data_IF_177788280212
#
_entry.id   IF_177788280212
#
_cell.length_a   1.000
_cell.length_b   1.000
_cell.length_c   1.000
_cell.angle_alpha   90.00
_cell.angle_beta   90.00
_cell.angle_gamma   90.00
#
_symmetry.space_group_name_H-M   'P 1'
#
loop_
_entity.id
_entity.type
_entity.pdbx_description
1 polymer ?
#
# COMPACT_ATOMS: atom_id res chain seq x y z
N UNK A 1 26.86 51.07 -3.09
CA UNK A 1 27.37 49.55 -2.24
C UNK A 1 25.70 48.96 -2.11
N UNK A 2 25.41 48.51 -2.46
CA UNK A 2 23.60 47.95 -2.33
C UNK A 2 23.82 46.86 -3.54
N UNK A 3 23.90 47.16 -4.74
CA UNK A 3 23.50 45.97 -5.61
C UNK A 3 24.53 44.80 -5.96
N UNK A 4 25.75 44.46 -5.07
CA UNK A 4 26.32 43.26 -5.55
C UNK A 4 26.81 42.25 -4.12
N UNK A 5 25.60 42.27 -3.13
CA UNK A 5 25.33 41.80 -2.32
C UNK A 5 23.99 41.10 -2.54
N UNK A 6 22.96 41.31 -2.93
CA UNK A 6 21.99 40.60 -3.84
C UNK A 6 22.31 39.79 -4.82
N UNK A 7 23.23 39.83 -5.56
CA UNK A 7 23.08 38.63 -6.60
C UNK A 7 24.32 37.41 -5.76
N UNK A 8 25.46 37.71 -5.15
CA UNK A 8 25.71 36.74 -4.49
C UNK A 8 24.67 36.14 -3.38
N UNK A 9 23.70 36.05 -2.62
CA UNK A 9 23.02 35.61 -2.10
C UNK A 9 21.85 34.59 -2.82
N UNK A 10 22.16 35.10 -4.40
CA UNK A 10 21.19 33.84 -5.09
C UNK A 10 21.86 32.99 -5.82
N UNK A 11 23.32 33.74 -6.17
CA UNK A 11 24.06 32.48 -6.78
C UNK A 11 24.24 31.51 -5.41
N UNK A 12 24.85 31.75 -4.04
CA UNK A 12 24.68 30.78 -2.89
C UNK A 12 23.59 30.26 -2.95
N UNK A 13 22.45 30.64 -3.07
CA UNK A 13 20.95 29.73 -3.09
C UNK A 13 20.74 28.72 -4.42
N UNK A 14 21.46 29.06 -5.26
CA UNK A 14 21.52 28.07 -6.37
C UNK A 14 22.27 27.36 -6.12
N UNK A 15 23.67 27.24 -5.83
CA UNK A 15 24.29 26.58 -5.44
C UNK A 15 24.33 25.18 -4.11
N UNK A 16 23.93 26.14 -3.44
CA UNK A 16 22.99 25.35 -1.92
C UNK A 16 22.22 23.92 -2.86
N UNK A 17 21.37 24.20 -3.66
CA UNK A 17 20.28 23.42 -4.50
C UNK A 17 21.07 22.39 -5.54
N UNK A 18 21.97 22.80 -5.59
CA UNK A 18 22.87 21.46 -6.21
C UNK A 18 23.83 20.38 -5.46
N UNK A 19 23.84 20.39 -4.42
CA UNK A 19 24.68 18.79 -3.24
C UNK A 19 23.72 18.15 -2.85
N UNK A 20 22.41 17.97 -2.84
CA UNK A 20 21.56 17.39 -2.47
C UNK A 20 21.79 15.84 -3.12
N UNK A 21 22.17 14.45 -2.30
CA UNK A 21 22.07 13.61 -3.02
C UNK A 21 20.81 13.18 -3.42
N UNK A 22 19.75 13.14 -4.83
CA UNK A 22 19.07 12.45 -5.11
C UNK A 22 19.20 10.93 -4.93
N UNK A 23 18.79 10.65 -3.20
CA UNK A 23 18.41 9.37 -3.18
C UNK A 23 16.97 9.08 -1.70
N UNK A 24 16.07 10.25 -3.05
CA UNK A 24 14.88 9.93 -2.36
C UNK A 24 14.09 9.13 -2.77
N UNK A 25 14.36 7.66 -3.02
CA UNK A 25 13.74 6.99 -3.94
C UNK A 25 12.68 5.98 -2.70
N UNK A 26 11.75 6.74 -2.63
CA UNK A 26 10.07 6.09 -1.91
C UNK A 26 9.94 4.70 -2.75
N UNK A 27 10.66 3.83 -3.43
CA UNK A 27 10.68 2.66 -3.54
C UNK A 27 12.38 2.53 -3.43
N UNK A 28 12.45 1.43 -2.49
CA UNK A 28 13.87 0.93 -2.39
C UNK A 28 13.51 -0.33 -3.18
N UNK A 29 14.02 -0.95 -4.40
CA UNK A 29 14.08 -1.96 -5.26
C UNK A 29 14.81 -3.02 -4.12
N UNK A 30 14.41 -3.97 -3.88
CA UNK A 30 14.49 -5.25 -3.58
C UNK A 30 15.85 -5.84 -3.85
N UNK A 31 16.83 -5.60 -3.39
CA UNK A 31 18.66 -6.02 -3.73
C UNK A 31 18.34 -7.83 -4.23
N UNK A 32 17.50 -8.11 -3.80
CA UNK A 32 17.15 -9.45 -4.02
C UNK A 32 16.91 -10.43 -5.36
N UNK A 33 16.02 -9.16 -5.83
CA UNK A 33 15.32 -8.93 -7.46
C UNK A 33 16.25 -8.73 -8.58
N UNK A 34 17.36 -9.33 -8.99
CA UNK A 34 18.34 -9.35 -9.53
C UNK A 34 19.63 -8.30 -9.35
N UNK A 35 20.38 -8.89 -9.09
CA UNK A 35 22.09 -8.08 -8.94
C UNK A 35 22.07 -7.63 -10.74
N UNK A 36 21.73 -6.90 -11.21
CA UNK A 36 22.43 -6.26 -12.47
C UNK A 36 23.36 -6.43 -13.35
N UNK A 37 24.39 -5.74 -12.17
CA UNK A 37 25.68 -5.98 -12.49
C UNK A 37 26.26 -7.21 -12.65
N UNK A 38 25.58 -8.40 -12.30
CA UNK A 38 25.47 -9.80 -13.37
C UNK A 38 24.68 -9.99 -14.21
N UNK A 39 24.14 -9.34 -14.94
CA UNK A 39 23.42 -9.97 -16.17
C UNK A 39 23.37 -8.54 -16.74
N UNK A 40 24.20 -8.40 -17.54
CA UNK A 40 24.23 -7.29 -18.44
C UNK A 40 23.48 -7.12 -19.79
N UNK A 41 22.80 -8.10 -20.19
CA UNK A 41 22.20 -8.67 -21.30
C UNK A 41 20.65 -9.43 -20.57
N UNK A 42 19.93 -8.89 -20.34
CA UNK A 42 18.52 -9.67 -20.07
C UNK A 42 17.58 -9.73 -21.17
N UNK A 43 16.94 -10.78 -21.24
CA UNK A 43 16.34 -11.75 -22.09
C UNK A 43 15.11 -11.13 -21.93
N UNK A 44 13.99 -11.65 -22.45
CA UNK A 44 12.91 -11.80 -22.80
C UNK A 44 12.49 -12.92 -22.07
N UNK A 45 11.13 -12.75 -20.60
CA UNK A 45 11.65 -13.45 -19.04
C UNK A 45 12.14 -13.06 -18.05
N UNK A 46 13.45 -12.23 -18.36
CA UNK A 46 13.64 -11.11 -17.06
C UNK A 46 13.13 -10.12 -16.44
N UNK A 47 12.21 -9.42 -18.02
CA UNK A 47 11.34 -8.57 -17.30
C UNK A 47 9.72 -8.88 -17.07
N UNK A 48 9.73 -9.77 -15.99
CA UNK A 48 8.46 -9.61 -15.67
C UNK A 48 7.64 -10.18 -16.70
N UNK A 49 7.68 -10.68 -17.56
CA UNK A 49 6.82 -11.15 -18.61
C UNK A 49 7.12 -12.21 -19.23
N UNK A 50 6.56 -14.07 -18.95
CA UNK A 50 6.72 -15.00 -19.47
C UNK A 50 7.80 -15.95 -19.43
N UNK A 51 8.01 -15.41 -17.67
CA UNK A 51 9.12 -16.56 -17.09
C UNK A 51 8.61 -18.19 -16.81
N UNK A 52 9.44 -19.27 -17.59
CA UNK A 52 9.23 -20.04 -17.49
C UNK A 52 8.42 -20.92 -16.20
N UNK A 53 7.56 -21.96 -16.67
CA UNK A 53 6.88 -22.55 -15.40
C UNK A 53 5.93 -21.36 -14.62
N UNK A 54 6.13 -20.26 -14.92
CA UNK A 54 5.15 -18.71 -14.13
C UNK A 54 3.96 -19.09 -15.47
N UNK A 55 3.01 -18.55 -14.43
CA UNK A 55 1.57 -18.12 -15.57
C UNK A 55 1.94 -16.37 -16.22
N UNK A 56 1.38 -16.64 -17.44
CA UNK A 56 1.64 -15.25 -18.82
C UNK A 56 1.45 -14.44 -17.84
N UNK A 57 2.37 -13.24 -17.70
CA UNK A 57 1.99 -12.44 -16.91
C UNK A 57 2.94 -11.01 -15.94
N UNK A 58 2.91 -10.56 -15.25
CA UNK A 58 3.68 -9.36 -14.69
C UNK A 58 4.25 -10.83 -13.49
N UNK A 59 5.49 -10.80 -13.49
CA UNK A 59 6.42 -11.57 -12.27
C UNK A 59 6.91 -10.31 -10.90
N UNK A 60 6.19 -10.81 -9.95
CA UNK A 60 6.01 -10.22 -8.52
C UNK A 60 6.88 -11.34 -7.69
N UNK A 61 7.98 -10.83 -7.39
CA UNK A 61 9.51 -12.00 -6.33
C UNK A 61 7.97 -11.69 -5.36
N UNK A 62 8.44 -13.50 -4.48
CA UNK A 62 7.34 -13.66 -3.57
C UNK A 62 5.70 -13.80 -3.52
N UNK A 63 5.18 -13.72 -4.82
CA UNK A 63 3.86 -12.89 -5.08
C UNK A 63 3.27 -14.28 -5.63
N UNK A 64 4.25 -14.06 -7.21
CA UNK A 64 3.79 -15.03 -8.77
C UNK A 64 4.54 -16.60 -8.16
N UNK A 65 3.47 -17.27 -8.28
CA UNK A 65 3.39 -18.48 -8.05
C UNK A 65 4.21 -19.96 -9.13
N UNK A 66 4.64 -20.87 -9.39
CA UNK A 66 4.57 -21.45 -10.44
C UNK A 66 3.00 -21.93 -10.93
N UNK A 67 2.94 -22.04 -12.45
CA UNK A 67 1.03 -22.42 -12.79
C UNK A 67 1.13 -24.10 -11.93
N UNK A 68 -0.09 -24.23 -11.85
CA UNK A 68 -0.92 -25.01 -10.57
C UNK A 68 -0.72 -24.75 -9.17
N UNK A 69 -0.02 -23.99 -8.88
CA UNK A 69 0.39 -23.43 -7.14
C UNK A 69 -0.43 -22.45 -6.67
N UNK A 70 -1.04 -22.29 -5.53
CA UNK A 70 -2.06 -21.20 -4.65
C UNK A 70 -1.19 -20.07 -4.74
N UNK A 71 -1.49 -19.07 -5.12
CA UNK A 71 -0.36 -18.01 -3.60
C UNK A 71 -1.37 -18.07 -2.78
N UNK A 72 -0.33 -17.52 -1.83
CA UNK A 72 -0.97 -17.57 -0.08
C UNK A 72 -0.24 -16.73 0.64
N UNK A 73 -0.34 -15.74 0.01
CA UNK A 73 0.77 -14.88 1.10
C UNK A 73 -0.53 -14.23 1.28
N UNK A 74 -0.51 -13.72 3.12
CA UNK A 74 -1.71 -12.69 3.12
C UNK A 74 -1.93 -11.35 2.80
N UNK A 75 -3.18 -11.60 3.00
CA UNK A 75 -4.17 -10.14 1.89
C UNK A 75 -4.43 -9.21 3.03
N UNK A 76 -4.14 -7.94 3.42
CA UNK A 76 -4.70 -6.78 4.49
C UNK A 76 -5.83 -6.18 2.92
N UNK A 77 -6.67 -5.60 3.36
CA UNK A 77 -7.99 -4.95 2.19
C UNK A 77 -7.91 -3.30 3.65
N UNK A 78 -7.82 -2.38 2.37
CA UNK A 78 -7.61 -1.33 3.57
C UNK A 78 -8.58 0.07 2.39
N UNK A 79 -9.77 0.14 2.71
CA UNK A 79 -10.46 1.09 2.13
C UNK A 79 -11.23 1.59 2.53
N UNK A 80 -11.65 3.07 2.10
CA UNK A 80 -12.63 4.20 2.51
C UNK A 80 -13.97 4.02 2.98
N UNK A 81 -14.81 3.46 1.75
CA UNK A 81 -15.98 3.43 1.72
C UNK A 81 -15.97 1.95 1.37
N UNK A 82 -17.49 0.98 2.07
CA UNK A 82 -17.37 -0.62 1.50
C UNK A 82 -18.94 -0.32 0.75
N UNK A 83 -19.70 0.69 -0.20
CA UNK A 83 -20.81 0.56 -1.16
C UNK A 83 -20.47 1.20 -1.80
N UNK A 84 -19.27 1.58 -2.50
CA UNK A 84 -18.74 2.03 -3.89
C UNK A 84 -18.61 1.24 -4.67
N UNK A 85 -17.57 0.26 -4.79
CA UNK A 85 -17.07 -0.79 -5.44
C UNK A 85 -17.46 -2.06 -5.04
N UNK A 86 -17.55 -3.18 -6.02
CA UNK A 86 -17.51 -4.83 -5.59
C UNK A 86 -16.47 -5.11 -5.16
N UNK A 87 -15.01 -4.64 -4.69
CA UNK A 87 -13.68 -5.17 -4.74
C UNK A 87 -14.00 -5.72 -3.20
N UNK A 88 -14.93 -5.63 -2.07
CA UNK A 88 -14.95 -5.80 -0.99
C UNK A 88 -16.16 -7.46 -1.27
N UNK A 89 -16.62 -7.66 -1.83
CA UNK A 89 -17.87 -8.67 -1.75
C UNK A 89 -16.75 -9.35 -2.90
N UNK A 90 -16.25 -9.18 -4.10
CA UNK A 90 -15.02 -9.99 -4.35
C UNK A 90 -14.04 -10.48 -3.39
N UNK A 91 -13.17 -9.74 -2.22
CA UNK A 91 -12.61 -10.54 -1.86
C UNK A 91 -12.95 -11.20 -0.83
N UNK A 92 -14.30 -11.16 0.02
CA UNK A 92 -14.93 -11.47 0.72
C UNK A 92 -15.46 -12.90 -0.28
N UNK A 93 -15.70 -13.15 -1.15
CA UNK A 93 -15.80 -14.44 -2.31
C UNK A 93 -14.57 -15.20 -2.00
N UNK A 94 -13.60 -14.68 -2.41
CA UNK A 94 -12.31 -14.92 -2.88
C UNK A 94 -11.48 -15.54 -1.61
N UNK A 95 -11.54 -15.12 -0.39
CA UNK A 95 -11.51 -15.46 1.00
C UNK A 95 -12.37 -16.64 1.44
N UNK A 96 -13.47 -16.97 1.14
CA UNK A 96 -14.78 -17.85 1.38
C UNK A 96 -13.83 -18.97 0.60
N UNK A 97 -13.83 -18.86 -0.92
CA UNK A 97 -13.23 -20.06 -1.60
C UNK A 97 -11.86 -20.39 -1.06
N UNK A 98 -11.58 -19.81 -0.23
CA UNK A 98 -9.94 -20.10 -0.06
C UNK A 98 -9.05 -19.76 -0.90
N UNK A 99 -9.20 -19.20 -2.04
CA UNK A 99 -8.57 -18.72 -2.79
C UNK A 99 -7.33 -17.25 -2.83
N UNK A 100 -8.26 -16.63 -1.59
CA UNK A 100 -7.20 -15.53 -0.94
C UNK A 100 -7.08 -15.67 0.60
N UNK A 101 -5.89 -15.30 1.25
CA UNK A 101 -5.52 -15.55 2.65
C UNK A 101 -5.85 -14.34 2.87
N UNK A 102 -7.13 -13.41 3.13
CA UNK A 102 -7.65 -12.74 3.80
C UNK A 102 -7.16 -12.26 5.28
N UNK A 103 -6.70 -11.27 5.99
CA UNK A 103 -5.79 -11.40 6.96
C UNK A 103 -6.25 -10.53 7.91
N UNK A 104 -6.80 -9.21 7.24
CA UNK A 104 -6.74 -7.63 8.08
C UNK A 104 -8.04 -6.82 6.64
N UNK A 105 -8.87 -6.21 7.38
CA UNK A 105 -10.24 -5.84 6.90
C UNK A 105 -9.65 -4.16 7.66
N UNK A 106 -9.34 -3.57 6.63
CA UNK A 106 -9.39 -1.88 7.44
C UNK A 106 -10.05 -0.97 6.31
N UNK A 107 -10.82 0.04 7.54
CA UNK A 107 -11.74 1.07 6.80
C UNK A 107 -10.95 2.36 7.41
N UNK A 108 -10.52 2.88 6.64
CA UNK A 108 -10.16 4.84 6.50
C UNK A 108 -10.54 5.71 6.10
N UNK A 109 -11.38 6.09 7.20
CA UNK A 109 -12.69 6.84 6.90
C UNK A 109 -12.16 8.52 6.34
N UNK A 110 -10.99 8.78 5.56
CA UNK A 110 -10.29 9.71 4.92
C UNK A 110 -10.39 9.73 3.82
N UNK A 111 -11.13 10.85 3.11
CA UNK A 111 -10.77 10.88 1.45
C UNK A 111 -10.55 12.66 1.07
N UNK A 112 -9.51 12.67 0.15
CA UNK A 112 -9.24 13.80 -0.59
C UNK A 112 -9.83 13.62 -1.95
N UNK A 113 -11.27 14.13 -1.93
CA UNK A 113 -11.62 14.14 -3.49
C UNK A 113 -13.06 15.20 -2.89
N UNK A 114 -13.75 15.43 -3.84
CA UNK A 114 -14.52 16.47 -3.72
C UNK A 114 -15.50 16.11 -2.60
N UNK A 115 -15.30 14.86 -1.90
CA UNK A 115 -16.37 14.39 -0.29
C UNK A 115 -15.61 15.09 0.81
N UNK A 116 -14.54 15.79 1.31
CA UNK A 116 -13.96 16.15 2.60
C UNK A 116 -13.38 15.41 3.19
N UNK A 117 -12.45 16.04 3.87
CA UNK A 117 -11.09 14.81 4.58
C UNK A 117 -11.98 13.96 5.46
N UNK A 118 -12.77 14.02 5.95
CA UNK A 118 -13.33 13.39 7.07
C UNK A 118 -14.65 12.72 6.99
N UNK A 119 -15.04 11.79 7.02
CA UNK A 119 -16.16 10.51 6.70
C UNK A 119 -16.26 9.42 8.05
N UNK A 120 -16.18 9.91 9.33
CA UNK A 120 -16.40 9.03 10.05
C UNK A 120 -17.60 7.88 9.83
N UNK A 121 -18.88 8.62 9.31
CA UNK A 121 -20.15 7.61 8.78
C UNK A 121 -20.00 6.74 8.02
N UNK A 122 -18.78 6.42 7.43
CA UNK A 122 -18.32 5.30 6.34
C UNK A 122 -17.80 4.24 7.26
N UNK A 123 -17.47 4.28 8.24
CA UNK A 123 -17.30 3.03 9.06
C UNK A 123 -18.53 2.35 9.18
N UNK A 124 -19.68 2.99 9.21
CA UNK A 124 -21.18 1.89 9.36
C UNK A 124 -21.14 1.38 7.91
N UNK A 125 -20.27 1.70 6.43
CA UNK A 125 -20.58 1.11 5.27
C UNK A 125 -19.77 -0.31 5.39
N UNK A 126 -18.51 0.10 6.13
CA UNK A 126 -17.83 -1.71 6.49
C UNK A 126 -18.37 -2.51 7.36
N UNK A 127 -19.00 -1.98 8.11
CA UNK A 127 -19.74 -3.12 9.26
C UNK A 127 -20.89 -3.56 8.45
N UNK A 128 -21.70 -2.84 8.03
CA UNK A 128 -23.08 -3.51 6.90
C UNK A 128 -22.40 -4.64 5.40
N UNK A 129 -21.50 -4.00 5.12
CA UNK A 129 -21.04 -4.89 4.29
C UNK A 129 -20.18 -6.48 4.78
N UNK A 130 -19.48 -6.53 5.91
CA UNK A 130 -19.38 -7.62 6.20
C UNK A 130 -20.70 -8.55 7.05
N UNK A 131 -21.89 -7.44 7.48
CA UNK A 131 -22.58 -8.29 7.67
C UNK A 131 -23.55 -8.71 6.80
N UNK A 132 -23.58 -8.31 5.48
CA UNK A 132 -24.68 -8.70 4.27
C UNK A 132 -23.63 -9.99 3.85
N UNK A 133 -22.21 -9.59 3.37
CA UNK A 133 -21.50 -11.22 3.29
C UNK A 133 -21.59 -12.04 4.55
N UNK A 134 -21.97 -12.25 5.50
CA UNK A 134 -22.61 -13.14 7.06
C UNK A 134 -23.72 -13.38 6.37
N UNK A 135 -24.73 -12.62 6.42
CA UNK A 135 -26.56 -13.23 5.47
C UNK A 135 -25.90 -13.68 4.41
N UNK A 136 -25.30 -13.92 3.57
CA UNK A 136 -25.00 -14.36 2.50
C UNK A 136 -24.09 -15.55 2.29
N UNK A 137 -24.37 -15.94 3.79
CA UNK A 137 -23.33 -17.25 4.24
C UNK A 137 -22.31 -17.48 4.12
N UNK A 138 -21.34 -16.42 3.90
CA UNK A 138 -20.23 -16.39 4.11
C UNK A 138 -19.12 -16.80 5.38
N UNK A 139 -18.42 -18.11 5.75
CA UNK A 139 -18.21 -18.28 7.13
C UNK A 139 -17.10 -17.18 7.69
N UNK A 140 -17.39 -17.10 8.81
CA UNK A 140 -17.34 -15.87 9.27
C UNK A 140 -16.02 -15.82 10.10
N UNK A 141 -15.51 -17.79 10.04
CA UNK A 141 -13.63 -17.73 10.20
C UNK A 141 -12.98 -17.25 9.05
N UNK A 142 -13.56 -16.64 8.09
CA UNK A 142 -13.04 -16.83 6.73
C UNK A 142 -12.66 -15.06 6.57
N UNK A 143 -13.42 -14.21 7.18
CA UNK A 143 -13.30 -12.74 7.62
C UNK A 143 -12.91 -12.39 8.11
N UNK A 144 -11.88 -11.48 8.80
CA UNK A 144 -11.56 -10.74 9.55
C UNK A 144 -12.43 -9.71 10.21
N UNK A 145 -11.79 -9.40 11.75
CA UNK A 145 -13.51 -8.30 12.22
C UNK A 145 -12.77 -7.20 11.22
N UNK A 146 -13.33 -6.02 11.01
CA UNK A 146 -13.23 -4.43 10.51
C UNK A 146 -12.90 -3.91 11.37
N UNK A 147 -11.53 -3.25 11.49
CA UNK A 147 -10.74 -2.48 12.11
C UNK A 147 -10.64 -1.00 11.66
N UNK A 148 -10.94 -0.30 12.56
CA UNK A 148 -10.75 1.18 11.94
C UNK A 148 -9.53 1.76 12.00
N UNK A 149 -9.26 2.67 10.87
CA UNK A 149 -7.86 3.02 10.49
C UNK A 149 -7.88 4.48 10.93
N UNK A 150 -6.70 5.29 10.02
CA UNK A 150 -6.78 6.36 10.90
C UNK A 150 -7.92 7.47 10.51
N UNK A 151 -8.36 7.94 10.86
CA UNK A 151 -9.90 9.50 10.85
C UNK A 151 -8.46 11.04 10.96
N UNK A 152 -8.68 11.44 10.16
CA UNK A 152 -8.74 13.20 10.08
C UNK A 152 -9.05 14.02 9.79
N UNK A 153 -9.16 15.46 9.61
CA UNK A 153 -9.63 16.38 8.80
C UNK A 153 -8.62 17.13 8.13
N UNK A 154 -7.34 16.51 7.54
CA UNK A 154 -6.56 16.88 6.67
C UNK A 154 -5.11 15.52 6.58
N UNK A 155 -4.41 15.52 5.09
CA UNK A 155 -3.51 14.68 5.22
C UNK A 155 -2.40 14.84 6.64
N UNK A 156 -1.96 16.04 6.32
CA UNK A 156 -1.24 16.78 7.31
C UNK A 156 -1.19 16.02 8.99
N UNK A 157 -2.61 15.87 9.40
CA UNK A 157 -3.43 15.02 10.72
C UNK A 157 -3.04 14.16 10.53
N UNK A 158 -3.73 13.33 9.40
CA UNK A 158 -3.87 11.98 9.43
C UNK A 158 -1.92 11.41 9.51
N UNK A 159 -0.99 11.72 8.44
CA UNK A 159 0.46 11.88 9.12
C UNK A 159 0.95 12.10 10.17
N UNK A 160 1.18 10.04 11.33
CA UNK A 160 0.98 10.15 12.53
C UNK A 160 0.00 10.12 13.88
N UNK A 161 -0.89 10.23 13.26
CA UNK A 161 -2.35 9.83 14.00
C UNK A 161 -2.10 8.29 14.29
N UNK A 162 -2.02 7.83 15.51
CA UNK A 162 -2.38 6.51 15.39
C UNK A 162 -3.45 5.97 15.55
N UNK A 163 -3.79 4.56 14.78
CA UNK A 163 -5.25 4.10 14.61
C UNK A 163 -5.16 2.78 14.83
N UNK A 164 -6.19 1.83 15.19
CA UNK A 164 -6.00 0.53 15.55
C UNK A 164 -6.13 -0.18 14.53
N UNK A 165 -5.97 0.19 12.93
CA UNK A 165 -5.66 0.09 11.91
C UNK A 165 -4.48 0.38 11.57
N UNK A 166 -3.25 1.17 12.17
CA UNK A 166 -1.90 1.64 11.74
C UNK A 166 -1.30 0.64 12.47
N UNK A 167 -1.73 0.32 14.02
CA UNK A 167 -1.22 -0.60 14.58
C UNK A 167 -1.65 -2.79 14.16
N UNK A 168 -2.42 -2.33 13.79
CA UNK A 168 -2.68 -3.93 12.51
C UNK A 168 -1.80 -4.00 11.71
N UNK A 169 -1.76 -3.28 10.96
CA UNK A 169 -0.51 -3.18 9.74
C UNK A 169 0.43 -3.16 10.58
N UNK A 170 1.48 -2.61 11.32
CA UNK A 170 2.42 -2.66 12.14
C UNK A 170 3.19 -4.64 12.55
N UNK A 171 1.96 -4.46 13.07
CA UNK A 171 1.86 -6.05 13.88
C UNK A 171 1.65 -6.89 12.63
N UNK A 172 1.11 -6.65 11.57
CA UNK A 172 0.98 -8.39 10.79
C UNK A 172 2.14 -8.06 9.86
N UNK A 173 2.13 -6.95 9.51
CA UNK A 173 3.53 -6.97 8.78
C UNK A 173 4.92 -7.55 9.23
N UNK A 174 4.91 -7.03 10.57
CA UNK A 174 6.41 -7.90 11.72
C UNK A 174 6.19 -9.17 11.79
N UNK A 175 4.90 -10.01 11.83
CA UNK A 175 4.63 -11.00 12.02
C UNK A 175 5.01 -11.85 11.00
N UNK A 176 4.45 -11.25 10.00
CA UNK A 176 4.58 -12.24 8.79
C UNK A 176 5.83 -12.21 7.97
N UNK A 177 6.65 -11.21 8.37
CA UNK A 177 8.14 -10.80 7.84
C UNK A 177 8.94 -11.56 8.69
N UNK A 178 8.97 -11.97 10.05
CA UNK A 178 9.28 -12.95 11.01
C UNK A 178 9.10 -14.61 10.47
N UNK A 179 7.71 -14.82 10.09
CA UNK A 179 7.53 -16.10 9.80
C UNK A 179 8.12 -16.39 8.69
N UNK A 180 8.20 -15.75 7.52
CA UNK A 180 8.47 -15.72 6.29
C UNK A 180 8.48 -14.63 5.43
N UNK A 181 10.08 -14.28 5.14
CA UNK A 181 10.44 -13.32 4.89
C UNK A 181 10.52 -13.38 3.43
N UNK A 182 10.52 -14.19 2.96
CA UNK A 182 10.40 -15.01 1.00
C UNK A 182 8.98 -14.50 0.89
N UNK A 183 8.00 -14.47 1.78
CA UNK A 183 6.77 -14.29 1.30
C UNK A 183 6.35 -13.10 2.36
N UNK A 184 6.50 -11.71 1.15
CA UNK A 184 5.62 -10.84 1.67
C UNK A 184 4.00 -10.55 1.65
N UNK A 185 3.73 -9.91 2.83
CA UNK A 185 2.25 -9.59 3.06
C UNK A 185 1.72 -8.31 1.98
N UNK A 186 0.82 -9.00 1.34
CA UNK A 186 0.16 -8.04 0.35
C UNK A 186 -0.85 -6.96 0.89
N UNK A 187 -1.05 -5.47 0.61
CA UNK A 187 -1.67 -4.65 0.71
C UNK A 187 -2.35 -4.17 -0.41
N UNK A 188 -3.77 -4.32 -0.33
CA UNK A 188 -4.39 -3.66 -1.32
C UNK A 188 -5.15 -2.34 -0.77
N UNK A 189 -5.34 -1.75 -1.05
CA UNK A 189 -5.92 0.31 -0.62
C UNK A 189 -6.92 0.64 -1.90
N UNK A 190 -7.87 0.47 -1.49
CA UNK A 190 -8.90 0.70 -2.35
C UNK A 190 -9.27 2.55 -2.65
N UNK A 191 -8.86 3.13 -0.87
CA UNK A 191 -8.88 4.25 -0.71
C UNK A 191 -7.94 5.17 -0.23
N UNK A 192 -7.61 5.72 0.68
CA UNK A 192 -5.86 6.83 0.76
C UNK A 192 -5.43 5.56 1.73
N UNK A 193 -4.04 5.90 1.61
CA UNK A 193 -3.25 5.46 2.12
C UNK A 193 -2.99 6.01 3.50
N UNK A 194 -3.75 6.79 4.35
CA UNK A 194 -4.15 7.45 5.23
C UNK A 194 -2.95 6.86 6.77
N UNK A 195 -3.81 5.16 6.72
CA UNK A 195 -3.82 4.21 7.70
C UNK A 195 -2.24 3.66 7.59
N UNK A 196 -2.01 3.28 6.66
CA UNK A 196 -0.87 3.09 6.16
C UNK A 196 0.33 3.56 6.49
N UNK A 197 0.59 5.28 6.09
CA UNK A 197 0.98 6.67 6.27
C UNK A 197 1.31 6.61 7.87
N UNK A 198 0.07 6.69 8.75
CA UNK A 198 0.68 6.03 9.78
C UNK A 198 0.98 5.62 10.56
N UNK A 199 0.56 4.07 9.76
CA UNK A 199 1.63 2.71 10.69
C UNK A 199 3.30 2.42 10.34
N UNK A 200 3.15 3.30 9.03
CA UNK A 200 4.64 3.26 8.87
C UNK A 200 5.56 4.77 9.89
N UNK A 201 4.88 5.53 10.04
CA UNK A 201 5.18 6.44 11.00
C UNK A 201 5.38 5.98 12.85
N UNK A 202 4.65 4.85 12.56
CA UNK A 202 4.96 3.99 14.07
C UNK A 202 6.25 3.21 13.77
N UNK A 203 6.27 3.14 12.72
CA UNK A 203 7.29 1.60 12.45
C UNK A 203 7.76 1.77 10.96
N UNK A 204 8.99 2.72 10.96
CA UNK A 204 9.36 2.64 9.49
C UNK A 204 10.04 1.57 8.99
N UNK A 205 10.41 0.70 9.50
CA UNK A 205 10.81 -1.01 9.32
C UNK A 205 9.74 -1.83 8.41
N UNK A 206 8.63 -1.11 8.74
CA UNK A 206 7.61 -1.97 7.44
C UNK A 206 7.70 -1.71 6.26
N UNK A 207 8.33 -1.01 5.43
CA UNK A 207 8.80 0.00 4.08
C UNK A 207 9.48 -1.67 3.87
N UNK A 208 10.31 -2.03 3.89
CA UNK A 208 11.74 -3.02 3.97
C UNK A 208 10.81 -4.40 3.75
N UNK A 209 9.99 -4.53 4.15
CA UNK A 209 8.93 -6.24 4.78
C UNK A 209 7.43 -6.44 3.91
N UNK A 210 7.28 -5.58 3.62
CA UNK A 210 5.84 -5.69 3.03
C UNK A 210 6.07 -5.66 1.55
N UNK A 211 5.17 -6.18 0.27
CA UNK A 211 4.98 -6.16 -1.56
C UNK A 211 3.86 -5.62 -1.54
N UNK A 212 4.02 -4.61 -2.73
CA UNK A 212 2.62 -4.23 -3.73
C UNK A 212 1.97 -3.62 -2.58
N UNK A 213 1.93 -2.20 -3.16
CA UNK A 213 0.70 -1.66 -2.43
C UNK A 213 -0.17 -1.17 -3.68
N UNK A 214 -1.23 -1.90 -3.87
CA UNK A 214 -1.87 -2.11 -4.93
C UNK A 214 -2.89 -0.85 -4.45
N UNK A 215 -3.05 0.14 -5.38
CA UNK A 215 -4.01 1.59 -5.33
C UNK A 215 -4.92 1.26 -6.28
N UNK A 216 -6.14 0.80 -6.74
CA UNK A 216 -6.92 0.04 -8.07
C UNK A 216 -6.84 1.79 -8.37
N UNK A 217 -6.10 2.35 -9.57
CA UNK A 217 -6.75 3.90 -9.78
C UNK A 217 -7.98 3.87 -10.83
N UNK A 218 -8.96 4.50 -10.00
CA UNK A 218 -10.46 4.94 -11.07
C UNK A 218 -9.44 6.24 -10.70
N UNK A 219 -8.76 7.44 -10.21
CA UNK A 219 -8.71 8.80 -9.48
C UNK A 219 -7.24 9.33 -9.75
N UNK A 220 -5.95 8.96 -9.97
CA UNK A 220 -4.58 9.41 -9.79
C UNK A 220 -4.98 9.89 -11.40
N UNK A 221 -5.65 10.43 -11.71
CA UNK A 221 -5.46 11.88 -13.12
C UNK A 221 -5.73 13.23 -12.55
N UNK A 222 -4.38 13.78 -12.52
CA UNK A 222 -3.79 15.08 -12.16
C UNK A 222 -3.51 15.16 -10.56
N UNK A 223 -2.71 14.91 -9.91
CA UNK A 223 -2.15 15.56 -8.92
C UNK A 223 -0.78 15.52 -8.70
N UNK A 224 -0.18 15.95 -8.83
CA UNK A 224 1.48 15.94 -9.01
C UNK A 224 1.99 14.95 -7.69
N UNK A 225 2.95 13.91 -7.94
CA UNK A 225 3.84 13.15 -6.99
C UNK A 225 4.80 13.81 -6.49
N UNK A 226 4.68 14.98 -6.47
CA UNK A 226 5.88 16.11 -5.77
C UNK A 226 5.50 16.65 -4.51
N UNK A 227 4.32 16.17 -3.99
CA UNK A 227 3.59 16.88 -2.45
C UNK A 227 4.32 16.20 -1.44
N UNK A 228 4.19 15.07 -1.35
CA UNK A 228 3.86 14.15 -0.10
C UNK A 228 5.03 13.99 0.68
N UNK A 229 6.55 14.51 0.07
CA UNK A 229 8.21 13.89 1.31
C UNK A 229 9.10 15.40 0.89
N UNK A 230 8.04 16.90 1.14
CA UNK A 230 8.68 17.67 1.57
C UNK A 230 8.89 18.39 2.90
#
# INVERSE_FOLDING_TARGET
MVGIVGEIVKVIALLVASTMPASLNAARWNPETVDWSKNPHPVIGDWGFDRPGYPAGLYIHGITVKEGKKVKNPVIYDNDVYDDVFDDEWMYAMASLGRMNLVGLIVTPVLTDFWTFSQPGWVKTAYESVDNALQSGIDPDKLPPVTVGTEAESEKQAERKASEGAYLYVKLINEQYKKHPDKPLIINIGGQGATLASAYCIDPSIAEKCASCIIPISKCITGTTNGLLG
#
